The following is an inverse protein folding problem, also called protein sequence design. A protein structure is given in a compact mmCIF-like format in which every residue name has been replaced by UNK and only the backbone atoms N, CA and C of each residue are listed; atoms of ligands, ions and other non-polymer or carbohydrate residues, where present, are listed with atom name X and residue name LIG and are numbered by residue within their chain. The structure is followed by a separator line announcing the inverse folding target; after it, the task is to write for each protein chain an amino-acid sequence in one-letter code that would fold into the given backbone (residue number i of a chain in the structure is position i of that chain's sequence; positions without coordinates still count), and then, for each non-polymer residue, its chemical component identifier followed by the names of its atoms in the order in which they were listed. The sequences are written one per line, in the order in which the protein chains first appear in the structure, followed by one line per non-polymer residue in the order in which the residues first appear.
data_IF_241269992101
#
_entry.id   IF_241269992101
#
_cell.length_a   1.000
_cell.length_b   1.000
_cell.length_c   1.000
_cell.angle_alpha   90.00
_cell.angle_beta   90.00
_cell.angle_gamma   90.00
#
_symmetry.space_group_name_H-M   'P 1'
#
loop_
_entity.id
_entity.type
_entity.pdbx_description
1 polymer ?
#
# COMPACT_ATOMS: atom_id res chain seq x y z
N UNK A 1 -8.24 54.85 -9.33
CA UNK A 1 -8.82 53.95 -8.31
C UNK A 1 -10.53 53.32 -8.75
N UNK A 2 -10.79 53.57 -10.01
CA UNK A 2 -12.67 53.96 -9.90
C UNK A 2 -13.34 52.34 -10.34
N UNK A 3 -12.27 50.92 -9.81
CA UNK A 3 -13.09 49.97 -9.92
C UNK A 3 -14.74 49.81 -8.99
N UNK A 4 -14.98 50.55 -8.58
CA UNK A 4 -15.86 51.22 -7.44
C UNK A 4 -16.94 51.64 -8.18
N UNK A 5 -16.75 52.36 -9.16
CA UNK A 5 -17.78 53.12 -10.01
C UNK A 5 -18.81 52.90 -10.91
N UNK A 6 -18.32 51.55 -11.88
CA UNK A 6 -18.87 50.67 -12.61
C UNK A 6 -19.83 49.94 -12.02
N UNK A 7 -19.58 49.29 -10.62
CA UNK A 7 -20.89 48.58 -10.09
C UNK A 7 -21.30 49.83 -9.69
N UNK A 8 -22.95 49.64 -9.80
CA UNK A 8 -24.29 50.33 -9.34
C UNK A 8 -24.49 50.29 -8.02
N UNK A 9 -25.01 50.91 -7.12
CA UNK A 9 -25.79 50.24 -5.79
C UNK A 9 -25.98 49.01 -5.56
N UNK A 10 -26.72 48.44 -6.50
CA UNK A 10 -27.05 47.11 -6.29
C UNK A 10 -26.18 46.28 -6.48
N UNK A 11 -26.30 45.12 -5.25
CA UNK A 11 -25.72 43.88 -5.39
C UNK A 11 -25.47 42.84 -5.97
N UNK A 12 -24.31 42.77 -7.05
CA UNK A 12 -24.38 41.69 -7.80
C UNK A 12 -24.58 40.25 -7.56
N UNK A 13 -24.03 40.38 -6.46
CA UNK A 13 -23.78 38.58 -5.09
C UNK A 13 -24.62 38.54 -4.90
N UNK A 14 -25.83 37.83 -5.84
CA UNK A 14 -26.88 36.96 -4.85
C UNK A 14 -27.20 35.55 -5.15
N UNK A 15 -27.19 34.60 -4.32
CA UNK A 15 -27.50 33.42 -4.52
C UNK A 15 -28.73 33.03 -5.01
N UNK A 16 -28.52 32.34 -5.78
CA UNK A 16 -29.89 31.62 -6.48
C UNK A 16 -30.90 31.15 -5.04
N UNK A 17 -32.00 30.73 -5.09
CA UNK A 17 -33.60 30.21 -4.41
C UNK A 17 -32.67 28.66 -3.78
N UNK A 18 -32.88 28.28 -2.97
CA UNK A 18 -33.10 26.98 -2.38
C UNK A 18 -31.13 26.61 -2.78
N UNK A 19 -29.90 27.45 -3.05
CA UNK A 19 -28.78 27.32 -3.23
C UNK A 19 -28.40 26.53 -1.85
N UNK A 20 -28.64 26.69 -0.69
CA UNK A 20 -28.10 25.82 0.82
C UNK A 20 -28.89 24.51 0.87
N UNK A 21 -30.03 24.42 0.80
CA UNK A 21 -31.24 23.41 0.89
C UNK A 21 -30.44 22.28 -0.18
N UNK A 22 -30.33 22.64 -1.42
CA UNK A 22 -29.98 21.62 -2.21
C UNK A 22 -28.30 21.27 -2.45
N UNK A 23 -27.48 22.39 -1.59
CA UNK A 23 -26.07 22.22 -1.55
C UNK A 23 -25.87 20.64 -1.10
N UNK A 24 -26.35 20.16 -0.10
CA UNK A 24 -25.71 18.75 0.64
C UNK A 24 -26.21 17.37 -0.23
N UNK A 25 -27.56 17.95 -1.32
CA UNK A 25 -27.76 16.29 -2.19
C UNK A 25 -26.62 16.76 -3.06
N UNK A 26 -26.75 17.88 -3.75
CA UNK A 26 -25.93 18.49 -4.83
C UNK A 26 -24.31 17.28 -4.58
N UNK A 27 -23.57 17.55 -3.39
CA UNK A 27 -22.40 16.88 -2.77
C UNK A 27 -21.93 15.84 -3.15
N UNK A 28 -23.66 15.02 -2.38
CA UNK A 28 -23.99 13.18 -1.79
C UNK A 28 -24.00 12.93 -3.65
N UNK A 29 -24.28 13.53 -4.63
CA UNK A 29 -24.99 13.18 -5.64
C UNK A 29 -23.40 13.30 -6.52
N UNK A 30 -22.30 14.11 -6.62
CA UNK A 30 -21.03 14.52 -7.31
C UNK A 30 -20.15 13.07 -6.51
N UNK A 31 -20.42 12.77 -4.99
CA UNK A 31 -19.17 11.69 -4.45
C UNK A 31 -19.79 10.42 -5.21
N UNK A 32 -21.28 10.43 -5.27
CA UNK A 32 -21.47 9.05 -5.59
C UNK A 32 -21.27 8.17 -7.08
N UNK A 33 -21.16 9.80 -8.04
CA UNK A 33 -21.18 9.72 -9.09
C UNK A 33 -19.18 9.51 -9.61
N UNK A 34 -18.34 10.38 -8.56
CA UNK A 34 -17.26 9.58 -8.59
C UNK A 34 -16.61 8.19 -7.90
N UNK A 35 -17.21 7.56 -7.63
CA UNK A 35 -16.85 6.29 -7.74
C UNK A 35 -16.45 5.36 -8.33
N UNK A 36 -14.88 4.84 -8.51
CA UNK A 36 -14.83 4.33 -10.02
C UNK A 36 -15.28 3.21 -9.63
N UNK A 37 -16.54 2.96 -10.92
CA UNK A 37 -16.83 1.64 -11.15
C UNK A 37 -15.76 0.66 -10.91
N UNK A 38 -15.70 0.04 -9.89
CA UNK A 38 -14.10 -0.79 -9.37
C UNK A 38 -13.88 -1.63 -10.39
N UNK A 39 -12.93 -1.56 -11.47
CA UNK A 39 -12.78 -2.42 -12.41
C UNK A 39 -11.96 -3.74 -12.12
N UNK A 40 -12.29 -4.35 -11.73
CA UNK A 40 -11.55 -5.30 -10.70
C UNK A 40 -10.78 -6.53 -11.80
N UNK A 41 -9.17 -5.61 -12.43
CA UNK A 41 -8.45 -5.99 -12.74
C UNK A 41 -8.30 -7.50 -12.34
N UNK A 42 -8.54 -8.71 -12.90
CA UNK A 42 -8.20 -10.22 -12.61
C UNK A 42 -6.59 -10.10 -12.80
N UNK A 43 -5.89 -10.21 -11.84
CA UNK A 43 -4.43 -9.96 -11.68
C UNK A 43 -4.24 -11.76 -12.49
N UNK A 44 -4.56 -12.50 -13.64
CA UNK A 44 -4.06 -13.85 -13.77
C UNK A 44 -2.78 -14.45 -14.27
N UNK A 45 -1.78 -13.33 -13.57
CA UNK A 45 -0.09 -13.73 -13.96
C UNK A 45 0.79 -13.33 -12.53
N UNK A 46 0.27 -13.67 -11.94
CA UNK A 46 1.21 -13.75 -10.57
C UNK A 46 2.09 -14.72 -9.83
N UNK A 47 1.52 -16.35 -10.76
CA UNK A 47 1.55 -16.91 -9.63
C UNK A 47 2.51 -18.28 -10.18
N UNK A 48 4.10 -17.38 -10.70
CA UNK A 48 5.47 -18.18 -11.14
C UNK A 48 6.22 -17.54 -11.28
N UNK A 49 6.66 -17.42 -9.40
CA UNK A 49 7.81 -16.56 -9.18
C UNK A 49 8.90 -17.15 -7.80
N UNK A 50 8.03 -18.64 -7.34
CA UNK A 50 9.29 -19.21 -6.36
C UNK A 50 10.07 -20.42 -7.30
N UNK A 51 10.66 -20.17 -8.75
CA UNK A 51 11.51 -20.97 -9.08
C UNK A 51 13.29 -21.57 -8.42
N UNK A 52 13.38 -20.82 -7.74
CA UNK A 52 14.66 -20.74 -7.61
C UNK A 52 15.23 -21.69 -6.39
N UNK A 53 14.11 -21.44 -5.45
CA UNK A 53 14.38 -22.42 -4.21
C UNK A 53 13.80 -23.72 -4.32
N UNK A 54 12.54 -24.09 -5.09
CA UNK A 54 12.06 -25.41 -5.48
C UNK A 54 12.50 -26.12 -6.54
N UNK A 55 13.43 -25.34 -7.24
CA UNK A 55 14.37 -26.43 -8.20
C UNK A 55 15.31 -27.39 -7.71
N UNK A 56 16.21 -26.83 -6.48
CA UNK A 56 17.36 -26.79 -6.05
C UNK A 56 16.75 -28.12 -4.70
N UNK A 57 15.14 -28.37 -4.42
CA UNK A 57 14.45 -28.90 -3.60
C UNK A 57 14.56 -30.13 -4.05
N UNK A 58 13.65 -30.33 -5.35
CA UNK A 58 13.30 -30.92 -6.61
C UNK A 58 14.64 -32.22 -6.95
N UNK A 59 15.29 -30.81 -7.43
CA UNK A 59 16.87 -32.08 -8.13
C UNK A 59 17.27 -32.75 -6.82
N UNK A 60 17.37 -32.40 -5.42
CA UNK A 60 17.85 -33.40 -4.72
C UNK A 60 17.13 -34.58 -4.46
N UNK A 61 16.06 -34.43 -4.05
CA UNK A 61 14.80 -34.97 -4.22
C UNK A 61 15.21 -36.23 -4.92
N UNK A 62 15.24 -36.23 -6.60
CA UNK A 62 14.76 -36.83 -7.55
C UNK A 62 16.35 -37.72 -7.71
N UNK A 63 17.65 -36.79 -7.07
CA UNK A 63 18.75 -37.36 -6.98
C UNK A 63 18.36 -38.75 -5.79
N UNK A 64 18.06 -38.68 -4.74
CA UNK A 64 18.12 -39.30 -3.88
C UNK A 64 17.34 -40.75 -4.69
N UNK A 65 15.96 -40.67 -4.76
CA UNK A 65 15.15 -41.47 -5.47
C UNK A 65 16.09 -42.61 -6.52
N UNK A 66 16.74 -41.38 -7.46
CA UNK A 66 17.12 -42.64 -8.84
C UNK A 66 18.52 -43.29 -8.36
N UNK A 67 19.54 -42.92 -7.68
CA UNK A 67 20.98 -43.18 -7.07
C UNK A 67 20.86 -43.69 -5.76
N UNK A 68 19.47 -43.85 -5.32
CA UNK A 68 20.19 -44.89 -3.93
C UNK A 68 20.85 -44.88 -2.85
N UNK A 69 21.50 -43.68 -2.98
CA UNK A 69 22.87 -43.81 -2.10
C UNK A 69 22.49 -43.59 -0.53
N UNK A 70 23.08 -44.64 0.09
CA UNK A 70 22.77 -44.38 1.37
C UNK A 70 24.17 -43.58 2.08
N UNK A 71 23.35 -42.23 2.24
CA UNK A 71 23.87 -40.99 2.71
C UNK A 71 24.70 -41.28 4.52
N UNK A 72 25.52 -41.21 4.59
CA UNK A 72 25.86 -41.21 6.13
C UNK A 72 25.40 -39.99 7.11
N UNK A 73 24.68 -40.61 7.70
CA UNK A 73 24.15 -39.69 8.93
C UNK A 73 25.43 -39.35 9.87
N UNK A 74 25.64 -37.80 9.33
CA UNK A 74 26.79 -37.51 10.39
C UNK A 74 27.66 -35.82 10.31
N UNK A 75 26.59 -34.82 11.28
CA UNK A 75 26.75 -34.11 11.54
C UNK A 75 28.11 -33.01 11.44
N UNK A 76 27.89 -32.37 10.52
CA UNK A 76 29.26 -31.63 10.54
C UNK A 76 28.86 -29.53 9.90
N UNK A 77 29.05 -29.13 10.97
CA UNK A 77 28.22 -27.82 10.41
C UNK A 77 29.41 -26.98 9.98
N UNK A 78 29.63 -26.71 8.47
CA UNK A 78 30.35 -25.57 8.14
C UNK A 78 29.85 -24.87 7.28
N UNK A 79 28.12 -24.96 7.37
CA UNK A 79 27.61 -23.69 6.14
C UNK A 79 28.63 -22.27 6.42
N UNK A 80 29.06 -21.91 5.78
CA UNK A 80 29.64 -20.23 5.14
C UNK A 80 28.72 -19.85 4.59
N UNK A 81 27.88 -18.90 5.72
CA UNK A 81 26.48 -18.09 5.48
C UNK A 81 27.77 -17.13 5.17
N UNK A 82 27.73 -16.46 3.85
CA UNK A 82 27.71 -14.92 3.52
C UNK A 82 27.00 -14.44 4.17
N UNK A 83 27.42 -13.39 5.76
CA UNK A 83 26.02 -12.67 5.95
C UNK A 83 25.27 -12.20 5.04
N UNK A 84 24.50 -12.61 4.96
CA UNK A 84 23.31 -11.50 4.48
C UNK A 84 23.00 -10.77 5.80
N UNK A 85 23.71 -10.07 5.55
CA UNK A 85 23.15 -8.57 6.75
C UNK A 85 21.92 -8.37 6.54
N UNK A 86 21.00 -8.34 7.31
CA UNK A 86 19.54 -7.78 7.22
C UNK A 86 19.96 -6.55 7.53
N UNK A 87 19.77 -5.55 6.31
CA UNK A 87 19.93 -4.31 6.35
C UNK A 87 18.60 -3.47 6.92
N UNK A 88 18.92 -3.09 8.30
CA UNK A 88 17.24 -2.58 8.67
C UNK A 88 17.08 -1.01 8.23
N UNK A 89 17.65 -0.62 7.14
CA UNK A 89 17.52 0.44 6.95
C UNK A 89 16.31 0.62 5.36
N UNK A 90 15.58 -0.85 5.06
CA UNK A 90 14.65 -0.80 4.46
C UNK A 90 13.29 -0.32 5.10
N UNK A 91 13.11 -0.43 6.67
CA UNK A 91 12.00 -0.31 7.33
C UNK A 91 11.36 1.32 6.74
N UNK A 92 11.85 1.82 6.29
CA UNK A 92 11.27 3.44 6.17
C UNK A 92 11.13 3.23 4.70
N UNK A 93 10.72 2.42 4.00
CA UNK A 93 10.82 2.38 2.49
C UNK A 93 9.16 2.04 1.88
N UNK A 94 8.33 0.67 3.04
CA UNK A 94 7.04 0.54 3.11
C UNK A 94 6.18 1.47 3.17
N UNK A 95 6.55 2.63 3.95
CA UNK A 95 5.54 3.74 3.97
C UNK A 95 4.97 4.84 3.08
N UNK A 96 6.17 4.71 1.96
CA UNK A 96 5.94 5.07 0.84
C UNK A 96 5.21 4.30 -0.27
N UNK A 97 4.43 3.30 0.04
CA UNK A 97 3.69 2.29 -0.93
C UNK A 97 2.42 2.18 -0.15
N UNK A 98 2.11 2.72 0.93
CA UNK A 98 0.80 2.77 1.98
C UNK A 98 0.05 3.94 1.16
N UNK A 99 -1.49 3.85 1.22
CA UNK A 99 -2.38 4.83 0.80
C UNK A 99 -2.56 6.07 1.56
N UNK A 100 -2.73 7.00 1.72
CA UNK A 100 -2.62 8.11 2.42
C UNK A 100 -3.17 8.22 3.42
N UNK A 101 -4.48 7.96 3.06
CA UNK A 101 -5.65 7.54 4.48
C UNK A 101 -4.65 6.35 5.75
N UNK A 102 -4.18 5.46 5.10
CA UNK A 102 -3.62 4.49 6.26
C UNK A 102 -2.24 4.87 6.21
N UNK A 103 -1.38 5.53 5.87
CA UNK A 103 0.16 6.73 6.01
C UNK A 103 -0.69 6.92 7.59
N UNK A 104 -1.42 8.03 7.57
CA UNK A 104 -2.26 8.59 8.89
C UNK A 104 -2.56 7.89 9.78
N UNK A 105 -3.07 6.55 9.64
CA UNK A 105 -3.75 6.08 10.69
C UNK A 105 -1.98 4.96 11.49
N UNK A 106 -1.31 5.08 10.68
CA UNK A 106 -0.01 4.64 10.91
C UNK A 106 0.98 5.35 11.76
N UNK A 107 0.09 7.02 11.66
CA UNK A 107 1.36 7.72 12.51
C UNK A 107 0.43 7.82 13.67
N UNK A 108 -0.72 7.80 13.66
CA UNK A 108 -1.45 8.34 14.63
C UNK A 108 -1.14 6.76 15.62
N UNK A 109 -1.11 5.88 15.43
CA UNK A 109 -0.93 4.77 15.79
C UNK A 109 0.13 4.54 16.47
N UNK A 110 1.54 4.67 16.11
CA UNK A 110 2.50 4.60 16.52
C UNK A 110 3.00 6.09 17.43
N UNK A 111 2.00 6.70 17.40
CA UNK A 111 2.37 8.21 18.13
C UNK A 111 1.73 8.17 19.74
N UNK A 112 0.68 7.43 19.67
CA UNK A 112 -0.17 7.29 20.78
C UNK A 112 0.67 6.26 21.56
N UNK A 113 1.51 5.35 21.10
CA UNK A 113 2.38 4.49 22.21
C UNK A 113 4.13 5.15 22.70
N UNK A 114 4.21 6.55 22.43
CA UNK A 114 4.99 7.33 23.06
C UNK A 114 5.22 7.74 24.64
N UNK A 115 3.71 8.02 24.74
CA UNK A 115 3.08 8.69 25.80
C UNK A 115 3.14 7.60 27.12
N UNK A 116 3.62 6.56 27.04
CA UNK A 116 3.41 5.74 28.17
C UNK A 116 5.03 5.00 28.81
N UNK A 117 5.96 5.88 28.84
CA UNK A 117 7.06 5.84 29.67
C UNK A 117 8.36 7.13 30.03
N UNK A 118 7.53 7.81 30.49
CA UNK A 118 8.57 8.69 31.65
C UNK A 118 7.83 10.08 32.01
#
# INVERSE_FOLDING_TARGET
MDILKNFGKENPFSVPENYFEDFAQNIQRRIKEEEPSKKTVTMSRIAIVFSAAATLAIALFAADAIFGTKSPSGNGLQQNIAAAEYDETESDTWIAYLDESTQIEYFVSNFENDDTDF
#
